data_IF_514833881811
#
_entry.id   IF_514833881811
#
_cell.length_a   1.000
_cell.length_b   1.000
_cell.length_c   1.000
_cell.angle_alpha   90.00
_cell.angle_beta   90.00
_cell.angle_gamma   90.00
#
_symmetry.space_group_name_H-M   'P 1'
#
loop_
_entity.id
_entity.type
_entity.pdbx_description
1 polymer ?
#
# COMPACT_ATOMS: atom_id res chain seq x y z
N UNK A 1 7.97 -13.17 11.51
CA UNK A 1 6.00 -12.91 12.37
C UNK A 1 5.22 -12.32 11.46
N UNK A 2 4.35 -12.69 11.33
CA UNK A 2 3.27 -12.50 10.11
C UNK A 2 2.36 -11.30 10.55
N UNK A 3 1.66 -10.48 9.44
CA UNK A 3 1.13 -9.44 9.66
C UNK A 3 2.03 -8.01 9.46
N UNK A 4 1.54 -6.61 9.79
CA UNK A 4 2.24 -5.49 9.75
C UNK A 4 2.93 -5.02 10.79
N UNK A 5 3.89 -4.19 11.00
CA UNK A 5 4.40 -3.08 11.56
C UNK A 5 3.33 -2.03 11.54
N UNK A 6 2.64 -1.50 12.86
CA UNK A 6 2.30 -0.12 12.69
C UNK A 6 2.62 0.80 13.57
N UNK A 7 3.32 1.71 12.54
CA UNK A 7 4.17 2.89 13.26
C UNK A 7 3.74 4.52 13.24
N UNK A 8 3.27 5.18 14.24
CA UNK A 8 3.51 6.74 14.23
C UNK A 8 3.74 7.29 12.77
N UNK A 9 3.40 8.94 12.87
CA UNK A 9 4.28 10.06 12.17
C UNK A 9 5.55 9.90 12.27
N UNK A 10 5.61 9.77 13.44
CA UNK A 10 7.10 10.36 14.24
C UNK A 10 8.07 8.83 14.02
N UNK A 11 7.95 7.53 13.42
CA UNK A 11 7.93 6.92 13.34
C UNK A 11 7.88 5.78 15.01
N UNK A 12 7.73 6.16 15.72
CA UNK A 12 7.52 5.20 16.65
C UNK A 12 6.81 3.88 16.43
N UNK A 13 7.00 2.83 17.03
CA UNK A 13 6.63 1.60 16.75
C UNK A 13 5.38 1.45 17.74
N UNK A 14 4.15 1.09 16.93
CA UNK A 14 2.91 1.12 17.92
C UNK A 14 2.61 -0.40 18.31
N UNK A 15 2.55 -1.02 17.03
CA UNK A 15 2.52 -2.60 17.03
C UNK A 15 3.03 -3.74 16.25
N UNK A 16 3.31 -4.89 16.60
CA UNK A 16 4.03 -5.76 15.53
C UNK A 16 2.44 -6.96 15.66
N UNK A 17 2.84 -7.95 14.35
CA UNK A 17 1.83 -8.46 14.01
C UNK A 17 0.72 -8.18 13.56
N UNK A 18 -0.04 -7.10 13.47
CA UNK A 18 -0.94 -6.35 13.00
C UNK A 18 -1.93 -6.73 11.97
N UNK A 19 -2.82 -7.22 12.51
CA UNK A 19 -3.84 -7.70 11.53
C UNK A 19 -4.40 -6.27 10.86
N UNK A 20 -4.03 -6.17 9.35
CA UNK A 20 -4.76 -4.88 8.62
C UNK A 20 -6.61 -5.21 8.41
N UNK A 21 -7.15 -4.36 8.67
CA UNK A 21 -8.52 -4.06 8.43
C UNK A 21 -9.04 -4.89 7.22
N UNK A 22 -10.21 -5.17 6.76
CA UNK A 22 -10.45 -5.62 5.35
C UNK A 22 -10.73 -4.07 4.70
N UNK A 23 -10.89 -3.96 3.39
CA UNK A 23 -10.98 -3.06 2.72
C UNK A 23 -11.99 -2.69 2.82
N UNK A 24 -12.65 -1.27 2.77
CA UNK A 24 -13.76 -0.25 3.06
C UNK A 24 -14.21 -0.18 2.08
N UNK A 25 -13.85 -0.61 0.78
CA UNK A 25 -14.62 -0.11 -0.68
C UNK A 25 -14.28 -1.49 -1.84
N UNK A 26 -14.44 -1.14 -3.01
CA UNK A 26 -13.87 -1.82 -4.02
C UNK A 26 -13.22 -0.93 -4.56
N UNK A 27 -11.28 -1.46 -4.15
CA UNK A 27 -10.35 -0.87 -4.84
C UNK A 27 -10.56 -1.13 -6.49
N UNK A 28 -11.07 -0.07 -7.32
CA UNK A 28 -11.79 -0.40 -8.64
C UNK A 28 -10.18 0.02 -9.61
N UNK A 29 -8.79 0.34 -9.94
CA UNK A 29 -8.03 0.86 -9.89
C UNK A 29 -6.47 1.18 -9.00
N UNK A 30 -5.62 0.82 -9.35
CA UNK A 30 -4.43 1.23 -8.98
C UNK A 30 -3.68 1.95 -9.79
N UNK A 31 -3.21 3.41 -9.91
CA UNK A 31 -1.85 3.45 -10.69
C UNK A 31 -0.52 3.35 -10.19
N UNK A 32 0.30 3.19 -11.05
CA UNK A 32 2.11 3.30 -10.96
C UNK A 32 2.39 4.12 -10.82
N UNK A 33 3.08 4.52 -10.21
CA UNK A 33 3.94 6.21 -10.06
C UNK A 33 5.07 5.62 -11.11
N UNK A 34 5.20 6.75 -11.67
CA UNK A 34 6.51 6.76 -13.26
C UNK A 34 7.58 7.70 -12.28
N UNK A 35 8.81 7.10 -12.74
CA UNK A 35 10.23 8.29 -12.62
C UNK A 35 9.60 9.96 -12.48
N UNK A 36 9.30 10.53 -13.44
CA UNK A 36 8.59 11.77 -13.87
C UNK A 36 7.24 12.18 -13.07
N UNK A 37 6.55 11.05 -12.05
CA UNK A 37 5.63 11.27 -11.22
C UNK A 37 4.37 11.44 -11.62
N UNK A 38 4.16 10.72 -12.82
CA UNK A 38 3.23 10.52 -13.18
C UNK A 38 2.32 9.43 -12.73
N UNK A 39 0.84 9.43 -12.99
CA UNK A 39 0.17 8.50 -12.11
C UNK A 39 -0.86 8.18 -12.98
N UNK A 40 -0.69 7.95 -13.82
CA UNK A 40 -1.92 7.51 -15.29
C UNK A 40 -1.71 6.06 -15.60
N UNK A 41 -0.76 5.60 -15.34
CA UNK A 41 -0.83 4.01 -15.97
C UNK A 41 -1.12 3.20 -14.56
N UNK A 42 -2.10 2.81 -14.94
CA UNK A 42 -2.78 1.47 -14.41
C UNK A 42 -2.28 0.52 -14.37
N UNK A 43 -1.85 -0.25 -12.85
CA UNK A 43 -1.38 -1.63 -11.97
C UNK A 43 -2.32 -2.77 -11.18
N UNK A 44 -2.11 -4.00 -11.87
CA UNK A 44 -3.07 -4.74 -11.75
C UNK A 44 -2.43 -5.22 -9.92
N UNK A 45 -3.41 -5.59 -9.37
CA UNK A 45 -3.05 -6.41 -8.08
C UNK A 45 -3.27 -7.45 -8.16
N UNK A 46 -3.76 -7.95 -9.31
CA UNK A 46 -4.27 -9.27 -9.52
C UNK A 46 -2.81 -10.77 -9.14
N UNK A 47 -1.98 -10.28 -10.01
CA UNK A 47 -0.41 -10.82 -10.10
C UNK A 47 0.24 -10.87 -8.66
N UNK A 48 -0.19 -10.09 -7.43
CA UNK A 48 0.69 -9.71 -6.21
C UNK A 48 -0.08 -10.67 -4.99
N UNK A 49 0.96 -10.68 -3.91
CA UNK A 49 0.62 -11.33 -2.65
C UNK A 49 -0.24 -10.54 -1.91
N UNK A 50 -0.49 -11.37 -0.67
CA UNK A 50 -1.34 -10.97 0.64
C UNK A 50 -0.88 -9.66 1.06
N UNK A 51 0.17 -9.42 1.12
CA UNK A 51 0.92 -8.14 2.03
C UNK A 51 1.00 -7.26 0.85
N UNK A 52 0.82 -7.05 -0.67
CA UNK A 52 0.57 -6.21 -2.15
C UNK A 52 -1.05 -5.64 -1.22
N UNK A 53 -2.51 -6.62 -1.18
CA UNK A 53 -3.52 -6.49 -1.26
C UNK A 53 -3.82 -5.77 -0.06
N UNK A 54 -3.26 -6.25 1.03
CA UNK A 54 -3.20 -5.62 2.25
C UNK A 54 -3.15 -4.40 2.11
N UNK A 55 -2.13 -3.70 1.71
CA UNK A 55 -1.00 -2.45 1.81
C UNK A 55 -2.22 -1.54 0.86
N UNK A 56 -2.10 -2.54 -0.56
CA UNK A 56 -3.40 -1.51 -0.82
C UNK A 56 -4.77 -1.22 -0.43
N UNK A 57 -5.53 -2.56 0.33
CA UNK A 57 -6.55 -2.06 0.71
C UNK A 57 -6.93 -0.92 2.09
N UNK A 58 -5.64 -1.15 2.71
CA UNK A 58 -5.32 -0.49 3.78
C UNK A 58 -5.36 1.28 3.48
N UNK A 59 -4.38 1.65 2.66
CA UNK A 59 -4.38 2.57 2.33
C UNK A 59 -5.98 3.74 1.45
N UNK A 60 -6.53 2.45 0.93
CA UNK A 60 -7.87 2.83 0.25
C UNK A 60 -8.89 3.36 1.24
N UNK A 61 -8.63 2.64 2.59
CA UNK A 61 -9.89 2.87 3.18
C UNK A 61 -9.49 3.98 4.34
N UNK A 62 -8.68 4.55 4.80
CA UNK A 62 -7.32 5.29 5.66
C UNK A 62 -6.64 6.14 4.39
N UNK A 63 -7.22 7.30 4.06
CA UNK A 63 -6.34 8.79 3.14
C UNK A 63 -5.23 9.16 4.07
N UNK A 64 -4.36 9.30 3.94
CA UNK A 64 -3.31 9.68 4.49
C UNK A 64 -2.38 9.09 5.35
N UNK A 65 -2.22 7.89 5.17
CA UNK A 65 -1.46 6.99 5.40
C UNK A 65 -0.78 6.46 4.38
N UNK A 66 0.44 6.10 4.70
CA UNK A 66 1.59 5.30 3.89
C UNK A 66 1.55 3.81 4.12
N UNK A 67 1.52 2.83 3.17
CA UNK A 67 1.92 1.48 3.51
C UNK A 67 2.93 1.31 2.78
N UNK A 68 4.42 0.67 3.41
CA UNK A 68 5.38 0.15 3.24
C UNK A 68 5.59 -1.71 2.63
N UNK A 69 5.63 -1.95 2.03
CA UNK A 69 5.99 -3.37 1.31
C UNK A 69 7.34 -3.47 1.25
N UNK A 70 7.34 -4.99 2.06
CA UNK A 70 8.82 -5.70 1.76
C UNK A 70 8.47 -6.91 1.20
N UNK A 71 8.71 -7.27 0.05
CA UNK A 71 8.28 -8.71 -0.33
C UNK A 71 9.69 -9.78 -0.70
N UNK A 72 9.43 -10.85 -0.20
CA UNK A 72 10.26 -11.74 -0.47
C UNK A 72 10.33 -11.88 -2.07
N UNK A 73 9.88 -11.79 -2.94
CA UNK A 73 9.84 -11.88 -4.27
C UNK A 73 9.60 -10.91 -5.12
N UNK A 74 10.14 -10.07 -4.49
CA UNK A 74 10.53 -8.54 -5.47
C UNK A 74 11.13 -7.31 -4.42
N UNK A 75 11.03 -6.50 -5.40
CA UNK A 75 11.52 -4.86 -4.82
C UNK A 75 10.50 -4.09 -3.59
N UNK A 76 11.33 -3.69 -2.65
CA UNK A 76 10.26 -2.92 -2.27
C UNK A 76 9.50 -2.06 -2.55
N UNK A 77 8.24 -1.51 -2.31
CA UNK A 77 7.15 -0.78 -2.87
C UNK A 77 6.53 0.26 -1.57
N UNK A 78 5.87 1.10 -2.12
CA UNK A 78 5.01 1.79 -1.76
C UNK A 78 3.68 2.31 -1.91
N UNK A 79 2.32 1.94 -1.01
CA UNK A 79 0.65 2.39 -1.40
C UNK A 79 1.12 3.78 -0.76
N UNK A 80 -0.09 4.50 -1.92
CA UNK A 80 -0.37 5.90 -0.73
C UNK A 80 -2.32 6.31 -1.60
N UNK A 81 -2.63 6.44 -0.22
CA UNK A 81 -3.49 7.42 -1.60
C UNK A 81 -3.29 8.64 -1.77
N UNK A 82 -3.39 9.29 -2.78
CA UNK A 82 -3.57 10.38 -3.33
C UNK A 82 -4.77 10.81 -4.42
N UNK A 83 -5.35 11.99 -3.93
CA UNK A 83 -6.34 12.11 -4.92
C UNK A 83 -7.71 11.74 -5.20
N UNK A 84 -7.91 10.55 -4.24
CA UNK A 84 -8.87 9.23 -4.13
C UNK A 84 -8.57 8.15 -5.22
N UNK A 85 -7.16 8.21 -5.61
CA UNK A 85 -6.49 7.33 -5.95
C UNK A 85 -5.10 6.35 -5.51
N UNK A 86 -5.70 5.08 -5.27
CA UNK A 86 -4.58 4.15 -4.87
C UNK A 86 -3.34 4.04 -5.47
N UNK A 87 -2.05 4.92 -5.21
CA UNK A 87 -1.02 4.99 -6.08
C UNK A 87 0.00 3.85 -5.96
N UNK A 88 0.83 3.35 -6.49
CA UNK A 88 2.14 2.27 -6.49
C UNK A 88 3.24 2.87 -6.32
N UNK A 89 4.28 3.11 -5.55
CA UNK A 89 5.72 3.39 -6.01
C UNK A 89 6.51 2.28 -5.99
N UNK A 90 7.48 1.80 -6.70
CA UNK A 90 8.06 1.07 -6.66
C UNK A 90 9.19 1.89 -5.58
N UNK A 91 10.12 0.85 -4.84
CA UNK A 91 11.64 1.38 -3.97
C UNK A 91 12.60 1.10 -5.02
#
# INVERSE_FOLDING_TARGET
MDGAVVMSHALDVLAFGAKLPPARGIISEIFAATPDQRMDASWSLDARGTRHRAAAAFVSGYPERIAFIVSQDGLAATFQEIEGKVVYWPL
#
